data_IF_467287667107
#
_entry.id   IF_467287667107
#
_cell.length_a   1.000
_cell.length_b   1.000
_cell.length_c   1.000
_cell.angle_alpha   90.00
_cell.angle_beta   90.00
_cell.angle_gamma   90.00
#
_symmetry.space_group_name_H-M   'P 1'
#
loop_
_entity.id
_entity.type
_entity.pdbx_description
1 polymer ?
#
# COMPACT_ATOMS: atom_id res chain seq x y z
N UNK A 1 28.88 46.50 22.73
CA UNK A 1 28.01 46.03 23.23
C UNK A 1 26.98 45.01 23.50
N UNK A 2 27.36 44.05 24.48
CA UNK A 2 26.25 42.88 24.46
C UNK A 2 24.57 43.38 24.39
N UNK A 3 23.97 42.43 23.14
CA UNK A 3 22.69 42.44 23.59
C UNK A 3 21.97 41.90 24.64
N UNK A 4 21.55 42.58 24.92
CA UNK A 4 20.36 41.79 26.47
C UNK A 4 20.17 40.50 25.72
N UNK A 5 20.14 39.26 26.12
CA UNK A 5 19.89 37.67 25.72
C UNK A 5 18.31 38.05 26.65
N UNK A 6 17.34 37.93 25.50
CA UNK A 6 15.83 37.58 25.77
C UNK A 6 15.72 36.35 26.81
N UNK A 7 14.73 36.51 27.57
CA UNK A 7 13.91 35.01 28.15
C UNK A 7 13.62 33.86 27.08
N UNK A 8 13.78 34.24 26.13
CA UNK A 8 13.31 33.08 24.95
C UNK A 8 14.80 32.70 24.41
N UNK A 9 16.12 33.32 24.59
CA UNK A 9 17.21 32.96 24.20
C UNK A 9 18.01 31.82 25.15
N UNK A 10 17.45 32.39 26.63
CA UNK A 10 18.14 31.59 27.60
C UNK A 10 17.04 30.45 27.74
N UNK A 11 15.54 30.36 27.39
CA UNK A 11 15.22 28.83 27.47
C UNK A 11 15.56 28.20 26.27
N UNK A 12 15.29 28.77 24.87
CA UNK A 12 16.46 27.57 24.20
C UNK A 12 17.77 27.20 24.07
N UNK A 13 18.52 28.18 24.65
CA UNK A 13 19.85 27.40 25.24
C UNK A 13 19.92 26.70 26.30
N UNK A 14 18.95 26.92 27.25
CA UNK A 14 18.82 25.72 28.39
C UNK A 14 18.40 24.41 27.85
N UNK A 15 16.89 24.12 27.03
CA UNK A 15 16.64 23.51 26.29
C UNK A 15 17.63 22.73 25.51
N UNK A 16 18.54 23.09 24.64
CA UNK A 16 19.65 22.99 23.94
C UNK A 16 20.44 21.66 25.24
N UNK A 17 21.05 22.73 25.96
CA UNK A 17 22.15 22.17 27.17
C UNK A 17 21.47 20.69 27.32
N UNK A 18 20.22 20.63 27.90
CA UNK A 18 19.45 19.08 28.43
C UNK A 18 19.09 18.37 27.50
N UNK A 19 19.02 18.33 26.53
CA UNK A 19 18.93 17.47 24.84
C UNK A 19 20.21 17.22 24.69
N UNK A 20 21.55 18.24 24.57
CA UNK A 20 22.55 18.15 24.12
C UNK A 20 23.18 16.24 25.73
N UNK A 21 22.79 16.90 26.69
CA UNK A 21 23.63 15.92 27.84
C UNK A 21 22.48 14.64 27.41
N UNK A 22 21.07 14.45 27.13
CA UNK A 22 20.50 13.20 26.90
C UNK A 22 20.67 12.54 25.71
N UNK A 23 21.12 13.11 24.69
CA UNK A 23 21.45 12.60 23.44
C UNK A 23 22.93 11.99 23.70
N UNK A 24 23.62 12.64 24.58
CA UNK A 24 25.15 12.20 25.06
C UNK A 24 25.27 11.03 25.64
N UNK A 25 24.29 10.26 25.55
CA UNK A 25 23.94 8.93 26.35
C UNK A 25 24.31 7.85 25.65
N UNK A 26 24.65 6.52 26.01
CA UNK A 26 25.31 5.28 25.57
C UNK A 26 24.14 4.85 24.37
N UNK A 27 23.00 4.81 25.07
CA UNK A 27 21.75 4.52 23.95
C UNK A 27 21.14 5.47 22.95
N UNK A 28 22.08 6.25 22.78
CA UNK A 28 21.36 7.09 21.05
C UNK A 28 23.03 7.34 20.75
N UNK A 29 24.05 6.53 20.75
CA UNK A 29 25.12 5.94 20.18
C UNK A 29 24.75 6.11 18.48
N UNK A 30 23.93 5.21 18.27
CA UNK A 30 23.74 4.78 16.77
C UNK A 30 23.23 6.44 15.89
N UNK A 31 22.48 6.67 16.87
CA UNK A 31 21.55 8.04 16.29
C UNK A 31 22.99 9.62 16.39
N UNK A 32 24.03 9.52 16.92
CA UNK A 32 24.97 10.31 16.58
C UNK A 32 25.63 10.42 15.17
N UNK A 33 25.87 9.59 14.48
CA UNK A 33 26.29 9.35 13.79
C UNK A 33 25.24 9.51 12.20
N UNK A 34 23.86 10.04 12.85
CA UNK A 34 23.04 10.33 11.55
C UNK A 34 22.78 11.87 11.03
N UNK A 35 22.69 12.02 10.24
CA UNK A 35 22.83 13.57 9.92
C UNK A 35 21.54 14.35 10.99
N UNK A 36 21.39 15.51 11.05
CA UNK A 36 20.57 16.14 11.59
C UNK A 36 18.89 16.15 10.97
N UNK A 37 19.01 16.32 9.51
CA UNK A 37 17.90 16.10 8.29
C UNK A 37 16.96 14.98 8.46
N UNK A 38 17.95 13.82 9.22
CA UNK A 38 17.09 12.60 9.93
C UNK A 38 15.92 12.80 9.82
N UNK A 39 15.90 13.84 10.77
CA UNK A 39 14.54 14.23 12.15
C UNK A 39 13.63 14.82 11.37
N UNK A 40 14.50 15.91 10.24
CA UNK A 40 13.49 16.53 9.72
C UNK A 40 11.88 16.22 9.07
N UNK A 41 11.01 16.62 8.95
CA UNK A 41 9.74 16.53 8.75
C UNK A 41 8.91 17.29 7.20
N UNK A 42 8.46 16.57 6.20
CA UNK A 42 8.45 17.94 5.07
C UNK A 42 7.52 19.17 5.18
N UNK A 43 6.77 19.00 6.90
CA UNK A 43 6.26 20.47 6.94
C UNK A 43 6.86 21.06 7.70
N UNK A 44 7.90 20.95 8.61
CA UNK A 44 8.66 21.18 9.21
C UNK A 44 8.74 23.45 8.79
N UNK A 45 8.39 24.23 9.67
CA UNK A 45 9.20 25.45 8.71
C UNK A 45 10.11 26.17 9.20
N UNK A 46 11.10 27.16 8.59
CA UNK A 46 12.10 27.45 9.26
C UNK A 46 13.12 26.16 9.29
N UNK A 47 13.40 25.66 8.59
CA UNK A 47 14.33 24.46 9.21
C UNK A 47 16.02 25.12 9.09
N UNK A 48 16.89 24.92 9.92
CA UNK A 48 18.19 25.54 9.66
C UNK A 48 19.11 24.70 8.94
N UNK A 49 19.16 25.17 7.48
CA UNK A 49 19.70 24.55 6.53
C UNK A 49 20.98 24.28 6.26
N UNK A 50 21.60 25.35 7.29
CA UNK A 50 23.26 25.05 7.63
C UNK A 50 23.53 23.87 8.27
N UNK A 51 22.46 23.40 9.26
CA UNK A 51 22.86 21.98 9.93
C UNK A 51 22.18 20.91 9.74
N UNK A 52 21.62 20.92 8.79
CA UNK A 52 20.70 19.79 7.72
C UNK A 52 21.70 18.50 8.10
N UNK A 53 22.80 18.62 7.21
CA UNK A 53 23.85 17.70 6.29
C UNK A 53 24.96 17.65 7.80
N UNK A 54 25.11 18.04 9.06
CA UNK A 54 26.02 18.13 10.05
C UNK A 54 25.47 16.32 10.59
N UNK A 55 26.45 15.63 11.03
CA UNK A 55 26.13 14.48 12.12
C UNK A 55 25.23 14.79 13.34
N UNK A 56 24.51 14.51 14.00
CA UNK A 56 24.08 15.03 15.35
C UNK A 56 25.27 14.89 16.60
N UNK A 57 26.04 14.09 16.51
CA UNK A 57 27.27 14.44 17.20
C UNK A 57 28.03 15.71 16.87
N UNK A 58 28.74 16.05 15.30
CA UNK A 58 28.99 17.13 15.50
C UNK A 58 28.19 18.12 15.63
N UNK A 59 27.13 18.47 15.69
CA UNK A 59 26.29 19.45 16.15
C UNK A 59 26.20 19.82 17.66
N UNK A 60 26.05 18.58 18.03
CA UNK A 60 26.18 18.52 19.64
C UNK A 60 28.12 18.98 20.35
N UNK A 61 28.84 18.21 19.39
CA UNK A 61 29.89 18.90 20.00
C UNK A 61 29.91 20.72 19.76
N UNK A 62 29.49 21.57 19.21
CA UNK A 62 29.38 22.85 18.55
C UNK A 62 28.88 23.40 20.08
N UNK A 63 29.08 24.11 20.73
CA UNK A 63 28.59 25.42 21.46
C UNK A 63 27.20 25.82 20.99
N UNK A 64 26.42 26.07 21.78
CA UNK A 64 25.20 26.86 21.15
C UNK A 64 25.45 28.08 21.00
N UNK A 65 26.31 29.28 22.10
CA UNK A 65 26.31 30.46 21.31
C UNK A 65 27.22 30.59 19.86
N UNK A 66 27.70 29.52 19.37
CA UNK A 66 28.55 29.01 18.34
C UNK A 66 27.25 29.13 17.02
N UNK A 67 26.33 28.14 17.52
CA UNK A 67 25.30 27.68 16.61
C UNK A 67 24.25 29.16 16.50
N UNK A 68 24.33 29.69 17.83
CA UNK A 68 23.16 30.75 17.97
C UNK A 68 24.25 31.84 16.87
N UNK A 69 25.00 31.96 16.36
CA UNK A 69 26.14 33.27 15.99
C UNK A 69 26.13 32.74 14.47
N UNK A 70 25.83 31.52 14.10
CA UNK A 70 25.99 31.22 12.49
C UNK A 70 25.10 31.87 11.67
N UNK A 71 25.61 32.92 10.79
CA UNK A 71 24.82 33.78 9.64
C UNK A 71 23.87 33.26 9.07
N UNK A 72 22.69 33.99 8.94
CA UNK A 72 21.69 33.42 8.23
C UNK A 72 20.79 32.39 9.67
N UNK A 73 21.03 31.99 10.61
CA UNK A 73 20.29 31.36 11.86
C UNK A 73 20.17 31.92 12.70
N UNK A 74 19.06 32.43 13.16
CA UNK A 74 18.08 33.27 14.14
C UNK A 74 17.38 32.80 14.68
N UNK A 75 16.95 33.45 15.79
CA UNK A 75 15.91 32.46 17.47
C UNK A 75 14.96 31.18 16.49
N UNK A 76 14.64 31.86 15.55
CA UNK A 76 12.98 30.82 14.64
C UNK A 76 13.79 29.26 14.30
N UNK A 77 14.82 29.71 13.65
CA UNK A 77 15.69 28.45 13.74
C UNK A 77 16.55 27.61 14.31
N UNK A 78 16.69 28.32 15.07
CA UNK A 78 17.44 27.85 16.55
C UNK A 78 16.20 27.00 17.52
N UNK A 79 14.95 27.91 17.35
CA UNK A 79 13.62 26.71 18.18
C UNK A 79 13.18 25.88 16.82
N UNK A 80 13.63 25.85 15.57
CA UNK A 80 12.99 24.51 14.78
C UNK A 80 14.67 23.35 15.15
N UNK A 81 15.61 23.66 15.37
CA UNK A 81 16.93 23.03 15.66
C UNK A 81 16.62 22.22 17.11
N UNK A 82 15.88 22.87 18.11
CA UNK A 82 15.56 22.21 19.35
C UNK A 82 14.83 21.57 19.16
N UNK A 83 13.68 21.92 18.49
CA UNK A 83 12.58 20.62 17.56
C UNK A 83 13.14 19.71 17.33
N UNK A 84 14.10 19.16 16.19
CA UNK A 84 14.28 18.67 15.27
C UNK A 84 15.27 17.67 16.78
N UNK A 85 16.22 18.08 17.65
CA UNK A 85 16.65 17.51 18.96
C UNK A 85 15.78 16.96 19.86
N UNK A 86 14.71 17.41 19.81
CA UNK A 86 13.64 17.02 20.75
C UNK A 86 13.52 15.48 20.11
N UNK A 87 12.87 15.41 18.92
CA UNK A 87 12.22 14.56 18.45
C UNK A 87 13.83 13.24 18.20
N UNK A 88 14.95 13.39 18.13
CA UNK A 88 16.41 12.51 18.64
C UNK A 88 16.25 11.53 19.57
N UNK A 89 15.46 12.30 20.65
CA UNK A 89 15.72 12.01 21.81
C UNK A 89 14.57 11.04 22.50
N UNK A 90 13.74 10.68 21.70
CA UNK A 90 12.24 9.63 21.69
C UNK A 90 13.03 8.54 21.63
N UNK A 91 12.08 7.43 21.98
CA UNK A 91 12.50 6.16 22.19
C UNK A 91 12.17 5.42 20.61
N UNK A 92 11.44 5.90 19.89
CA UNK A 92 11.24 5.69 18.83
C UNK A 92 11.95 6.81 17.90
N UNK A 93 12.84 6.51 16.78
CA UNK A 93 12.83 7.40 15.55
C UNK A 93 11.73 7.91 15.00
N UNK A 94 11.62 9.01 14.29
CA UNK A 94 10.31 9.16 13.58
C UNK A 94 10.88 8.78 12.35
N UNK A 95 11.66 7.79 12.07
CA UNK A 95 11.74 6.55 11.16
C UNK A 95 9.98 5.71 10.79
N UNK A 96 9.69 5.84 11.72
CA UNK A 96 8.27 5.46 11.58
C UNK A 96 7.10 6.18 11.78
N UNK A 97 6.30 6.65 10.58
CA UNK A 97 4.91 6.82 10.94
C UNK A 97 4.18 6.91 11.79
N UNK A 98 4.11 8.19 12.47
CA UNK A 98 3.24 8.24 13.65
C UNK A 98 1.82 7.67 13.37
N UNK A 99 1.75 6.61 14.13
CA UNK A 99 0.10 5.40 13.99
C UNK A 99 0.42 3.77 13.51
N UNK A 100 1.58 3.59 13.16
CA UNK A 100 1.86 2.15 13.61
C UNK A 100 2.11 1.88 15.39
N UNK A 101 1.11 1.82 16.05
CA UNK A 101 1.09 1.75 17.37
C UNK A 101 2.36 0.12 17.52
N UNK A 102 2.76 0.18 18.48
CA UNK A 102 3.82 -1.28 18.64
C UNK A 102 3.16 -2.60 18.58
N UNK A 103 3.76 -3.33 17.51
CA UNK A 103 3.78 -4.88 17.81
C UNK A 103 3.75 -5.58 18.89
N UNK A 104 3.88 -4.89 20.05
CA UNK A 104 3.93 -5.25 21.82
C UNK A 104 3.07 -5.90 22.69
N UNK A 105 1.61 -4.99 22.26
CA UNK A 105 0.51 -6.09 22.96
C UNK A 105 -0.84 -6.81 22.21
N UNK A 106 -0.29 -7.61 21.49
CA UNK A 106 -1.10 -8.76 21.31
C UNK A 106 -0.97 -10.11 21.44
N UNK A 107 -1.76 -10.43 22.19
CA UNK A 107 -1.43 -12.00 22.66
C UNK A 107 -1.80 -12.39 21.84
N UNK A 108 -1.06 -13.72 21.72
CA UNK A 108 -1.50 -14.81 20.86
C UNK A 108 -2.27 -15.45 20.27
N UNK A 109 -2.62 -15.15 18.77
CA UNK A 109 -3.77 -15.39 17.99
C UNK A 109 -3.40 -16.36 16.67
N UNK A 110 -2.71 -17.27 16.79
CA UNK A 110 -2.54 -18.29 15.77
C UNK A 110 -3.00 -17.93 14.00
N UNK A 111 -1.88 -18.26 13.34
CA UNK A 111 -1.91 -18.28 12.07
C UNK A 111 -2.49 -17.54 10.87
N UNK A 112 -2.38 -16.40 10.55
CA UNK A 112 -3.09 -16.29 8.56
C UNK A 112 -1.70 -15.15 8.74
N UNK A 113 -0.93 -15.29 7.64
CA UNK A 113 -0.22 -14.00 6.78
C UNK A 113 -1.19 -12.66 6.40
N UNK A 114 -0.48 -11.93 8.02
CA UNK A 114 -1.02 -10.50 7.94
C UNK A 114 -0.49 -9.66 6.87
N UNK A 115 -1.28 -9.20 5.92
CA UNK A 115 -0.86 -7.72 4.85
C UNK A 115 -1.22 -6.81 6.66
N UNK A 116 0.07 -6.09 6.75
CA UNK A 116 -0.04 -5.11 7.88
C UNK A 116 -1.46 -4.38 7.81
N UNK A 117 -2.23 -3.84 8.33
CA UNK A 117 -3.16 -2.99 8.23
C UNK A 117 -2.44 -1.42 8.92
N UNK A 118 -2.08 -0.37 7.76
CA UNK A 118 -1.60 0.81 7.61
C UNK A 118 -2.75 1.18 7.65
N UNK A 119 -3.25 1.46 8.66
CA UNK A 119 -4.68 1.97 9.75
C UNK A 119 -4.49 3.76 9.82
N UNK A 120 -3.00 4.09 10.33
CA UNK A 120 -2.71 4.85 9.90
C UNK A 120 -1.34 6.02 9.21
N UNK A 121 -1.42 5.34 8.38
CA UNK A 121 -0.01 5.79 7.75
C UNK A 121 -1.06 7.62 7.24
N UNK A 122 0.31 8.16 7.73
CA UNK A 122 0.45 9.74 7.34
C UNK A 122 1.78 10.17 6.78
N UNK A 123 1.43 10.65 5.39
CA UNK A 123 2.11 10.94 4.41
C UNK A 123 2.76 12.31 4.81
N UNK A 124 2.30 13.15 5.79
CA UNK A 124 3.12 14.44 6.63
C UNK A 124 4.18 13.95 7.06
N UNK A 125 4.13 12.94 7.63
CA UNK A 125 5.61 12.21 8.36
C UNK A 125 6.25 11.67 7.93
N UNK A 126 6.15 11.43 6.38
CA UNK A 126 7.47 11.46 5.50
C UNK A 126 8.38 12.21 5.57
N UNK A 127 9.96 12.33 5.76
CA UNK A 127 11.25 12.86 5.17
C UNK A 127 11.52 12.22 3.94
N UNK A 128 12.36 13.67 3.90
CA UNK A 128 13.08 13.15 2.41
C UNK A 128 14.31 11.80 2.66
N UNK A 129 14.77 11.48 3.95
CA UNK A 129 15.47 10.55 4.59
C UNK A 129 14.77 9.63 4.32
N UNK A 130 13.81 9.44 4.84
CA UNK A 130 12.77 8.30 4.83
C UNK A 130 12.07 7.65 3.64
N UNK A 131 12.22 8.41 2.64
CA UNK A 131 11.29 8.15 0.96
C UNK A 131 13.24 7.53 0.60
N UNK A 132 13.92 8.53 0.29
CA UNK A 132 15.18 7.65 0.12
C UNK A 132 15.71 6.36 0.37
N UNK A 133 15.66 5.94 1.66
CA UNK A 133 15.44 4.89 2.44
C UNK A 133 15.01 3.62 1.57
N UNK A 134 13.64 4.38 1.11
CA UNK A 134 12.40 3.16 0.53
C UNK A 134 12.57 2.84 -1.01
N UNK A 135 13.25 4.24 -1.60
CA UNK A 135 13.74 3.87 -2.63
C UNK A 135 14.77 3.38 -3.10
N UNK A 136 15.90 3.34 -1.84
CA UNK A 136 16.52 2.60 -2.58
C UNK A 136 16.60 0.97 -2.35
N UNK A 137 15.86 0.37 -0.72
CA UNK A 137 14.88 -0.32 -1.22
C UNK A 137 14.19 -1.11 -2.27
N UNK A 138 13.60 -0.45 -2.96
CA UNK A 138 13.04 -0.93 -4.41
C UNK A 138 14.11 -0.90 -5.11
N UNK A 139 15.17 -0.20 -5.39
CA UNK A 139 16.01 -0.45 -5.88
C UNK A 139 17.12 -1.46 -6.00
N UNK A 140 17.34 -1.56 -4.92
CA UNK A 140 18.52 -3.14 -4.57
C UNK A 140 18.12 -3.88 -4.36
N UNK A 141 16.67 -4.21 -4.58
CA UNK A 141 15.71 -5.61 -4.77
C UNK A 141 14.86 -5.63 -5.69
N UNK A 142 15.53 -5.15 -6.60
CA UNK A 142 14.81 -5.14 -8.14
C UNK A 142 13.37 -5.15 -8.34
N UNK A 143 12.72 -4.43 -7.29
CA UNK A 143 11.16 -4.33 -7.16
C UNK A 143 10.77 -3.43 -8.39
N UNK A 144 11.63 -2.51 -8.55
CA UNK A 144 11.00 -1.43 -9.78
C UNK A 144 9.72 -1.63 -10.74
N UNK A 145 9.80 -2.56 -11.28
CA UNK A 145 8.97 -3.12 -12.28
C UNK A 145 7.59 -3.55 -11.94
N UNK A 146 7.09 -3.72 -10.73
CA UNK A 146 6.03 -3.91 -9.89
C UNK A 146 5.24 -2.51 -10.07
N UNK A 147 3.59 -2.74 -10.51
CA UNK A 147 2.63 -2.38 -10.22
C UNK A 147 2.55 -1.52 -9.20
N UNK A 148 1.88 -0.40 -8.85
CA UNK A 148 1.55 0.47 -8.03
C UNK A 148 0.19 -0.10 -7.37
N UNK A 149 -0.44 -0.52 -8.44
CA UNK A 149 -1.94 -0.80 -7.85
C UNK A 149 -1.83 -2.55 -7.32
N UNK A 150 -0.81 -3.13 -8.38
CA UNK A 150 -0.72 -3.99 -7.41
C UNK A 150 -0.44 -4.41 -5.91
N UNK A 151 0.45 -3.48 -5.62
CA UNK A 151 0.82 -3.62 -4.21
C UNK A 151 -0.09 -2.57 -3.26
N UNK A 152 -0.82 -1.37 -4.26
CA UNK A 152 -1.60 -0.71 -2.91
C UNK A 152 -2.46 -1.41 -1.91
N UNK A 153 -2.56 -1.06 -0.85
CA UNK A 153 -3.62 -1.70 0.39
C UNK A 153 -4.68 -1.83 -0.25
N UNK A 154 -5.51 -0.80 -0.98
CA UNK A 154 -6.63 -0.76 -1.80
C UNK A 154 -6.80 0.33 -2.45
N UNK A 155 -7.39 -0.43 -4.06
CA UNK A 155 -7.78 0.72 -5.21
C UNK A 155 -8.53 2.02 -5.23
N UNK A 156 -9.27 2.05 -4.02
CA UNK A 156 -10.77 3.03 -4.13
C UNK A 156 -9.71 4.14 -4.00
N UNK A 157 -9.01 4.24 -3.16
CA UNK A 157 -8.23 5.70 -3.40
C UNK A 157 -7.17 6.44 -4.74
N UNK A 158 -6.75 4.99 -5.63
CA UNK A 158 -6.06 5.25 -6.51
C UNK A 158 -6.63 5.46 -7.90
N UNK A 159 -6.39 6.01 -8.53
CA UNK A 159 -7.12 6.26 -9.81
C UNK A 159 -6.54 5.33 -10.93
N UNK A 160 -7.05 5.06 -11.69
CA UNK A 160 -6.98 3.39 -12.67
C UNK A 160 -5.83 4.06 -13.51
N UNK A 161 -5.66 5.73 -13.89
CA UNK A 161 -4.57 6.03 -14.58
C UNK A 161 -3.37 5.67 -13.93
N UNK A 162 -2.72 4.84 -12.80
CA UNK A 162 -1.48 5.03 -12.28
C UNK A 162 -1.35 3.55 -12.13
N UNK A 163 -2.74 2.50 -11.62
CA UNK A 163 -2.50 1.49 -11.29
C UNK A 163 -1.55 0.46 -12.11
N UNK A 164 -1.27 1.20 -13.61
CA UNK A 164 -0.12 0.46 -13.97
C UNK A 164 1.37 0.83 -14.22
N UNK A 165 1.21 1.88 -13.51
CA UNK A 165 2.81 2.75 -13.11
C UNK A 165 3.47 1.75 -12.17
N UNK A 166 4.47 1.87 -13.10
CA UNK A 166 5.71 0.59 -12.04
C UNK A 166 6.19 1.66 -11.09
N UNK A 167 6.85 1.04 -10.19
CA UNK A 167 7.36 1.52 -9.17
C UNK A 167 8.71 2.30 -9.36
N UNK A 168 9.52 1.97 -10.15
CA UNK A 168 10.67 2.70 -10.85
C UNK A 168 10.17 4.13 -11.37
N UNK A 169 9.12 4.49 -11.72
CA UNK A 169 8.59 6.27 -12.37
C UNK A 169 9.10 7.32 -11.16
N UNK A 170 8.88 6.24 -9.70
CA UNK A 170 9.09 7.55 -8.37
C UNK A 170 10.41 7.43 -7.72
N UNK A 171 11.05 6.50 -8.38
CA UNK A 171 12.72 6.29 -7.58
C UNK A 171 12.94 7.62 -7.88
N UNK A 172 13.37 8.49 -9.04
CA UNK A 172 13.99 9.48 -8.98
C UNK A 172 13.12 10.95 -8.58
N UNK A 173 12.25 11.01 -8.00
CA UNK A 173 11.39 12.04 -7.47
C UNK A 173 11.73 12.32 -6.05
N UNK A 174 11.79 13.79 -5.58
CA UNK A 174 11.78 13.76 -3.96
C UNK A 174 10.10 13.97 -3.48
N UNK A 175 10.09 13.63 -2.50
CA UNK A 175 8.40 13.52 -2.26
C UNK A 175 8.09 14.86 -2.42
N UNK A 176 8.46 16.18 -2.18
CA UNK A 176 8.32 17.48 -2.74
C UNK A 176 8.02 17.58 -4.38
N UNK A 177 8.46 17.15 -5.22
CA UNK A 177 8.69 16.79 -6.68
C UNK A 177 7.35 16.11 -6.82
N UNK A 178 6.57 14.65 -6.30
CA UNK A 178 5.78 13.66 -6.53
C UNK A 178 4.58 14.79 -5.74
N UNK A 179 4.78 15.46 -5.26
CA UNK A 179 3.09 16.78 -5.17
C UNK A 179 3.15 17.74 -5.89
N UNK A 180 4.45 18.16 -6.67
CA UNK A 180 4.62 19.12 -7.91
C UNK A 180 4.07 18.82 -9.13
N UNK A 181 3.97 17.29 -9.10
CA UNK A 181 3.20 16.56 -10.50
C UNK A 181 1.85 16.56 -10.74
N UNK A 182 1.67 17.27 -12.10
CA UNK A 182 0.41 18.09 -12.24
C UNK A 182 -0.84 16.93 -11.98
N UNK A 183 -0.71 15.29 -12.40
CA UNK A 183 -1.90 14.37 -11.68
C UNK A 183 -1.52 14.08 -10.09
N UNK A 184 -0.78 14.23 -9.51
CA UNK A 184 -0.64 14.16 -7.99
C UNK A 184 -1.53 14.75 -7.18
N UNK A 185 -2.39 14.68 -7.04
CA UNK A 185 -3.27 15.23 -5.55
C UNK A 185 -3.11 14.91 -4.27
N UNK A 186 -2.76 14.96 -3.37
CA UNK A 186 -2.52 14.63 -2.55
C UNK A 186 -3.14 12.77 -1.78
N UNK A 187 -4.04 12.50 -2.07
CA UNK A 187 -4.29 11.29 -2.24
C UNK A 187 -3.54 10.36 -2.58
N UNK A 188 -3.29 10.64 -4.24
CA UNK A 188 -2.39 9.94 -4.85
C UNK A 188 -0.81 9.79 -4.29
N UNK A 189 -0.16 11.25 -3.76
CA UNK A 189 1.02 10.74 -2.82
C UNK A 189 1.45 10.34 -1.91
N UNK A 190 0.03 9.94 -1.16
CA UNK A 190 -0.19 9.23 0.13
C UNK A 190 0.01 7.31 -0.39
N UNK A 191 -0.99 7.19 -0.94
CA UNK A 191 -0.86 5.84 -2.25
C UNK A 191 0.06 5.90 -2.76
N UNK A 192 1.18 6.43 -3.11
CA UNK A 192 2.12 6.73 -3.69
C UNK A 192 3.71 6.18 -2.68
N UNK A 193 3.70 6.96 -1.44
CA UNK A 193 4.80 6.84 -0.40
C UNK A 193 3.65 5.67 0.39
N UNK A 194 2.75 5.09 0.89
CA UNK A 194 2.66 3.76 1.54
C UNK A 194 2.95 2.90 0.95
N UNK A 195 2.74 2.84 -0.36
CA UNK A 195 2.89 1.30 -1.28
C UNK A 195 4.95 1.54 -0.93
N UNK A 196 5.37 2.54 -1.33
CA UNK A 196 6.78 2.33 -0.64
C UNK A 196 7.12 1.89 0.73
N UNK A 197 6.37 2.78 1.49
CA UNK A 197 6.79 1.90 2.77
C UNK A 197 6.09 0.52 3.13
N UNK A 198 5.04 -0.22 2.61
CA UNK A 198 4.68 -1.43 2.93
C UNK A 198 5.93 -2.29 2.44
N UNK A 199 6.55 -1.79 0.92
CA UNK A 199 7.66 -2.77 0.41
C UNK A 199 9.11 -2.78 1.10
N UNK A 200 9.06 -1.15 1.58
CA UNK A 200 10.54 -1.32 2.49
C UNK A 200 10.07 -1.99 3.64
N UNK A 201 8.94 -2.27 4.61
CA UNK A 201 9.06 -2.79 5.76
C UNK A 201 8.85 -4.59 5.23
N UNK A 202 7.79 -4.81 4.68
CA UNK A 202 7.89 -6.27 3.91
C UNK A 202 9.43 -6.53 3.77
N UNK A 203 10.41 -6.52 3.09
CA UNK A 203 11.94 -7.13 2.46
C UNK A 203 11.95 -6.53 3.99
N UNK A 204 12.28 -5.74 4.38
CA UNK A 204 13.46 -5.74 5.86
C UNK A 204 13.04 -6.40 6.69
N UNK A 205 11.70 -6.74 7.05
CA UNK A 205 10.74 -7.77 8.03
C UNK A 205 11.36 -9.25 7.29
N UNK A 206 11.54 -9.17 5.97
CA UNK A 206 11.53 -11.49 5.81
C UNK A 206 13.75 -11.28 6.06
N UNK A 207 14.10 -10.65 5.52
CA UNK A 207 15.49 -10.42 5.87
C UNK A 207 16.09 -10.86 7.48
N UNK A 208 14.75 -10.36 8.02
CA UNK A 208 15.16 -10.98 9.65
C UNK A 208 14.91 -12.23 10.13
N UNK A 209 13.80 -12.66 9.05
CA UNK A 209 13.43 -13.72 9.64
C UNK A 209 13.40 -14.99 8.01
N UNK A 210 14.24 -15.45 7.40
CA UNK A 210 15.05 -15.72 6.08
C UNK A 210 13.28 -16.43 5.56
N UNK A 211 12.53 -15.13 5.27
CA UNK A 211 11.25 -15.49 4.75
C UNK A 211 11.65 -15.02 3.13
N UNK A 212 10.88 -15.91 2.22
CA UNK A 212 10.41 -15.69 1.27
C UNK A 212 9.59 -14.52 0.97
N UNK A 213 9.65 -13.26 0.89
CA UNK A 213 8.81 -12.21 0.33
C UNK A 213 8.14 -12.17 -1.07
N UNK A 214 6.57 -12.29 -1.33
CA UNK A 214 5.99 -12.55 -1.81
C UNK A 214 4.99 -11.07 -2.40
N UNK A 215 5.64 -10.39 -2.65
CA UNK A 215 4.80 -9.33 -3.31
C UNK A 215 3.75 -9.07 -4.06
N UNK A 216 2.32 -9.54 -3.49
CA UNK A 216 1.33 -9.82 -4.36
C UNK A 216 -0.11 -10.07 -3.21
N UNK A 217 -1.25 -8.95 -3.90
CA UNK A 217 -2.42 -9.23 -3.12
C UNK A 217 -2.64 -10.33 -1.91
N UNK A 218 -3.23 -10.04 -0.94
CA UNK A 218 -3.57 -10.82 0.29
C UNK A 218 -4.41 -11.98 -0.46
N UNK A 219 -5.68 -12.02 -1.28
CA UNK A 219 -6.05 -13.11 -1.21
C UNK A 219 -5.91 -13.92 -2.67
N UNK A 220 -4.71 -13.24 -2.97
CA UNK A 220 -4.34 -14.49 -4.62
C UNK A 220 -3.77 -15.23 -4.29
N UNK A 221 -2.15 -15.88 -3.14
CA UNK A 221 -1.39 -17.05 -3.05
C UNK A 221 -2.54 -17.82 -2.73
N UNK A 222 -3.66 -18.19 -1.69
CA UNK A 222 -4.39 -19.06 -1.56
C UNK A 222 -4.92 -19.40 -2.63
N UNK A 223 -5.62 -18.58 -3.69
CA UNK A 223 -5.81 -19.27 -5.13
C UNK A 223 -5.11 -19.81 -5.73
N UNK A 224 -4.11 -19.48 -5.80
CA UNK A 224 -2.90 -19.83 -6.65
C UNK A 224 -2.33 -21.59 -6.01
N UNK A 225 -1.92 -21.62 -4.87
CA UNK A 225 -1.94 -22.93 -4.66
C UNK A 225 -2.88 -23.68 -4.30
N UNK A 226 -4.18 -23.19 -4.44
CA UNK A 226 -5.17 -24.51 -4.68
C UNK A 226 -4.85 -25.00 -6.02
N UNK A 227 -4.72 -23.84 -6.91
CA UNK A 227 -4.87 -24.08 -8.75
C UNK A 227 -3.95 -25.28 -8.81
N UNK A 228 -2.66 -24.96 -8.03
CA UNK A 228 -1.54 -25.86 -8.05
C UNK A 228 -1.68 -27.33 -7.50
N UNK A 229 -2.32 -27.55 -6.55
CA UNK A 229 -2.96 -28.98 -5.63
C UNK A 229 -3.85 -29.24 -6.85
N UNK A 230 -5.40 -28.58 -7.40
CA UNK A 230 -6.06 -29.13 -8.00
C UNK A 230 -5.15 -29.92 -9.25
N UNK A 231 -4.23 -28.88 -9.97
CA UNK A 231 -3.95 -29.36 -11.34
C UNK A 231 -2.75 -30.42 -10.83
N UNK A 232 -1.98 -30.75 -9.65
CA UNK A 232 -1.07 -31.79 -10.03
C UNK A 232 -2.04 -33.18 -9.07
N UNK A 233 -2.73 -33.03 -8.49
CA UNK A 233 -4.51 -33.91 -7.84
C UNK A 233 -5.35 -34.62 -9.06
N UNK A 234 -5.22 -34.05 -10.44
CA UNK A 234 -6.03 -33.92 -11.40
C UNK A 234 -7.34 -34.05 -10.87
N UNK A 235 -8.07 -33.89 -9.80
CA UNK A 235 -9.40 -34.35 -9.65
C UNK A 235 -10.25 -32.89 -9.53
N UNK A 236 -11.01 -32.91 -9.84
CA UNK A 236 -12.37 -31.76 -10.40
C UNK A 236 -12.80 -31.31 -9.23
N UNK A 237 -12.75 -30.25 -9.13
CA UNK A 237 -13.39 -29.76 -7.89
C UNK A 237 -14.49 -29.56 -7.72
N UNK A 238 -15.45 -30.06 -6.70
CA UNK A 238 -16.91 -29.15 -6.70
C UNK A 238 -16.90 -28.09 -6.60
N UNK A 239 -18.82 -27.96 -7.31
CA UNK A 239 -19.07 -26.16 -6.92
C UNK A 239 -19.08 -25.28 -5.59
N UNK A 240 -19.05 -26.16 -4.79
CA UNK A 240 -18.97 -25.32 -3.60
C UNK A 240 -17.47 -25.46 -2.74
N UNK A 241 -16.51 -26.07 -3.84
CA UNK A 241 -15.30 -25.78 -3.41
C UNK A 241 -14.36 -24.81 -4.46
N UNK A 242 -14.84 -24.71 -5.83
CA UNK A 242 -14.62 -23.17 -6.59
C UNK A 242 -15.33 -22.53 -5.85
N UNK A 243 -16.42 -22.54 -5.55
CA UNK A 243 -16.74 -20.90 -4.51
C UNK A 243 -16.17 -20.63 -3.62
N UNK A 244 -15.74 -21.47 -2.50
CA UNK A 244 -14.81 -21.13 -1.84
C UNK A 244 -13.45 -21.11 -2.12
N UNK A 245 -13.16 -21.28 -2.52
CA UNK A 245 -11.41 -21.35 -3.33
C UNK A 245 -10.97 -20.58 -3.64
N UNK A 246 -12.04 -19.99 -4.88
CA UNK A 246 -11.87 -18.92 -5.59
C UNK A 246 -12.48 -18.60 -5.66
N UNK A 247 -14.26 -18.22 -5.96
CA UNK A 247 -15.10 -17.52 -5.70
C UNK A 247 -14.75 -15.98 -4.65
N UNK A 248 -15.06 -16.76 -3.56
CA UNK A 248 -14.72 -15.90 -2.25
C UNK A 248 -13.46 -14.94 -2.41
N UNK A 249 -12.67 -15.95 -3.01
CA UNK A 249 -11.18 -14.79 -2.35
C UNK A 249 -11.19 -13.86 -3.29
N UNK A 250 -11.61 -13.90 -4.16
CA UNK A 250 -11.91 -12.83 -5.60
C UNK A 250 -12.87 -11.97 -5.07
N UNK A 251 -13.58 -12.23 -4.96
CA UNK A 251 -14.83 -11.28 -4.18
C UNK A 251 -14.30 -10.22 -2.99
N UNK A 252 -13.25 -11.23 -2.27
CA UNK A 252 -12.82 -10.21 -1.22
C UNK A 252 -12.25 -9.15 -1.81
N UNK A 253 -11.66 -9.75 -2.79
CA UNK A 253 -10.10 -8.94 -3.18
C UNK A 253 -11.11 -7.48 -3.98
N UNK A 254 -12.21 -7.46 -4.68
CA UNK A 254 -13.02 -6.63 -4.99
C UNK A 254 -13.59 -5.88 -3.81
N UNK A 255 -14.04 -6.18 -3.27
CA UNK A 255 -14.84 -5.60 -1.40
C UNK A 255 -13.74 -4.61 -1.10
N UNK A 256 -12.71 -5.30 -1.26
CA UNK A 256 -11.38 -3.84 -0.96
C UNK A 256 -10.99 -3.14 -1.33
N UNK A 257 -11.10 -3.38 -3.17
CA UNK A 257 -10.19 -2.56 -3.90
C UNK A 257 -11.96 -1.42 -4.40
N UNK A 258 -12.88 -2.14 -4.72
CA UNK A 258 -14.29 -1.39 -5.15
C UNK A 258 -15.54 -1.31 -4.04
N UNK A 259 -15.16 -1.93 -2.75
CA UNK A 259 -16.20 -1.49 -1.91
C UNK A 259 -17.54 -2.22 -2.11
N UNK A 260 -18.11 -2.60 -0.70
CA UNK A 260 -19.07 -3.96 -1.09
C UNK A 260 -20.16 -4.03 -1.59
N UNK A 261 -20.57 -3.04 -2.63
CA UNK A 261 -21.83 -2.69 -3.32
C UNK A 261 -21.59 -3.13 -4.21
N UNK A 262 -19.83 -2.78 -4.99
CA UNK A 262 -19.39 -4.04 -6.15
C UNK A 262 -19.20 -5.21 -6.05
N UNK A 263 -18.78 -5.30 -4.69
CA UNK A 263 -18.38 -6.88 -4.58
C UNK A 263 -19.98 -7.78 -4.23
N UNK A 264 -20.93 -7.29 -4.05
CA UNK A 264 -22.23 -7.38 -3.56
C UNK A 264 -23.06 -8.08 -5.42
N UNK A 265 -22.28 -7.20 -6.08
CA UNK A 265 -22.91 -6.80 -7.87
C UNK A 265 -22.35 -7.67 -8.60
N UNK A 266 -21.22 -8.12 -7.97
CA UNK A 266 -20.51 -9.54 -8.83
C UNK A 266 -20.82 -11.02 -8.36
N UNK A 267 -21.48 -11.46 -6.46
CA UNK A 267 -21.85 -12.46 -5.99
C UNK A 267 -23.41 -12.47 -6.89
N UNK A 268 -23.86 -11.38 -7.05
CA UNK A 268 -25.10 -12.01 -7.75
C UNK A 268 -25.19 -11.82 -9.30
N UNK A 269 -23.93 -11.51 -9.62
CA UNK A 269 -23.45 -12.25 -11.08
C UNK A 269 -23.27 -13.80 -11.32
N UNK A 270 -22.21 -13.81 -10.40
CA UNK A 270 -21.65 -15.30 -10.32
C UNK A 270 -23.21 -16.28 -9.83
N UNK A 271 -23.87 -16.14 -9.18
CA UNK A 271 -24.99 -16.92 -8.60
C UNK A 271 -24.25 -17.78 -7.57
N UNK A 272 -23.68 -17.04 -6.72
CA UNK A 272 -23.00 -17.57 -4.64
C UNK A 272 -24.15 -17.55 -4.13
N UNK A 273 -24.96 -16.72 -3.86
CA UNK A 273 -26.13 -17.18 -2.47
C UNK A 273 -27.76 -17.53 -2.84
N UNK A 274 -27.54 -17.11 -4.30
CA UNK A 274 -28.72 -17.38 -4.97
C UNK A 274 -28.65 -17.08 -6.94
N UNK A 275 -29.60 -17.62 -7.06
CA UNK A 275 -29.75 -17.71 -8.76
C UNK A 275 -28.91 -16.30 -9.25
N UNK A 276 -28.52 -16.70 -10.70
CA UNK A 276 -27.54 -15.74 -10.97
C UNK A 276 -28.18 -14.43 -11.93
N UNK A 277 -28.10 -13.44 -11.54
CA UNK A 277 -28.84 -12.08 -11.68
C UNK A 277 -28.53 -11.25 -13.23
N UNK A 278 -29.60 -11.09 -13.75
CA UNK A 278 -29.32 -10.82 -15.32
C UNK A 278 -28.45 -9.04 -15.11
N UNK A 279 -27.97 -8.45 -15.71
CA UNK A 279 -27.43 -6.90 -15.51
C UNK A 279 -29.53 -6.14 -15.65
N UNK A 280 -29.98 -6.63 -16.47
CA UNK A 280 -31.70 -5.80 -16.28
C UNK A 280 -32.18 -5.96 -14.84
N UNK A 281 -32.32 -6.93 -14.07
CA UNK A 281 -32.30 -7.33 -12.77
C UNK A 281 -31.48 -6.41 -11.59
N UNK A 282 -30.72 -6.24 -11.88
CA UNK A 282 -29.26 -5.65 -11.06
C UNK A 282 -29.53 -4.21 -11.43
N UNK A 283 -30.17 -3.97 -12.29
CA UNK A 283 -29.90 -2.24 -12.29
C UNK A 283 -31.25 -1.93 -11.79
N UNK A 284 -32.44 -2.70 -12.01
CA UNK A 284 -33.69 -2.17 -11.16
C UNK A 284 -33.45 -2.20 -9.71
N UNK A 285 -32.59 -3.05 -9.52
CA UNK A 285 -32.63 -3.75 -7.54
C UNK A 285 -31.23 -2.38 -7.13
N UNK A 286 -30.50 -1.95 -7.92
CA UNK A 286 -29.86 -0.92 -7.45
C UNK A 286 -30.37 0.56 -8.20
N UNK A 287 -31.59 0.65 -8.49
CA UNK A 287 -32.06 2.13 -8.77
C UNK A 287 -30.80 2.49 -9.85
N UNK A 288 -30.20 2.13 -10.59
CA UNK A 288 -29.00 2.53 -11.63
C UNK A 288 -29.32 2.48 -13.24
N UNK A 289 -28.53 2.86 -14.25
CA UNK A 289 -28.64 2.54 -15.56
C UNK A 289 -28.16 1.21 -15.65
N UNK A 290 -28.51 0.38 -16.66
CA UNK A 290 -27.62 -0.57 -17.13
C UNK A 290 -26.10 -0.44 -17.50
N UNK A 291 -26.02 0.60 -18.38
CA UNK A 291 -25.03 0.86 -18.57
C UNK A 291 -23.86 1.24 -17.56
N UNK A 292 -24.19 2.13 -16.23
CA UNK A 292 -23.45 1.61 -14.76
C UNK A 292 -23.21 0.73 -13.99
N UNK A 293 -24.51 -0.51 -14.40
CA UNK A 293 -23.79 -2.12 -13.91
C UNK A 293 -22.87 -2.61 -14.68
N UNK A 294 -22.82 -2.42 -15.89
CA UNK A 294 -21.99 -2.53 -16.89
C UNK A 294 -20.09 -2.29 -16.40
N UNK A 295 -20.45 -0.86 -16.07
CA UNK A 295 -19.21 0.28 -15.71
C UNK A 295 -18.76 -1.12 -14.40
N UNK A 296 -19.61 -1.24 -13.26
CA UNK A 296 -19.16 -1.76 -12.62
C UNK A 296 -18.50 -3.05 -12.51
N UNK A 297 -19.47 -4.05 -13.49
CA UNK A 297 -18.43 -5.28 -13.42
C UNK A 297 -17.57 -5.38 -14.45
N UNK A 298 -17.45 -4.15 -15.44
CA UNK A 298 -15.91 -4.07 -15.67
C UNK A 298 -14.88 -3.11 -15.09
N UNK A 299 -15.14 -2.55 -14.29
CA UNK A 299 -13.68 -2.10 -12.88
C UNK A 299 -13.57 -3.58 -12.15
N UNK A 300 -14.70 -4.38 -12.08
CA UNK A 300 -14.18 -6.08 -11.56
C UNK A 300 -13.13 -6.28 -12.24
N UNK A 301 -13.24 -6.23 -13.48
CA UNK A 301 -12.22 -6.98 -14.87
C UNK A 301 -11.03 -6.43 -14.50
N UNK A 302 -10.85 -5.34 -14.61
CA UNK A 302 -9.46 -4.18 -14.54
C UNK A 302 -8.83 -4.57 -12.75
N UNK A 303 -9.78 -4.47 -11.93
CA UNK A 303 -8.95 -4.67 -10.78
C UNK A 303 -8.68 -5.90 -10.47
N UNK A 304 -9.02 -7.17 -11.29
CA UNK A 304 -8.23 -8.67 -11.56
C UNK A 304 -7.16 -8.13 -11.99
N UNK A 305 -6.97 -7.83 -13.58
CA UNK A 305 -5.95 -7.81 -14.43
C UNK A 305 -5.05 -7.16 -13.78
N UNK A 306 -5.04 -6.37 -12.44
CA UNK A 306 -3.65 -5.80 -11.60
C UNK A 306 -3.47 -6.27 -10.55
N UNK A 307 -4.57 -6.70 -9.83
CA UNK A 307 -3.94 -7.58 -8.54
C UNK A 307 -3.36 -9.33 -9.37
N UNK A 308 -4.01 -9.59 -10.10
CA UNK A 308 -3.87 -10.78 -10.10
C UNK A 308 -3.08 -11.19 -11.54
N UNK A 309 -2.10 -10.85 -12.49
CA UNK A 309 -1.83 -10.47 -13.58
C UNK A 309 -1.92 -11.97 -14.66
N UNK A 310 -1.47 -12.98 -13.53
CA UNK A 310 -1.42 -14.53 -14.14
C UNK A 310 -2.85 -15.54 -14.09
N UNK A 311 -3.78 -14.43 -13.53
CA UNK A 311 -5.19 -15.07 -12.75
C UNK A 311 -5.63 -15.62 -14.56
N UNK A 312 -5.33 -14.91 -15.38
CA UNK A 312 -6.17 -15.50 -17.15
C UNK A 312 -5.38 -17.10 -17.21
N UNK A 313 -4.07 -16.73 -17.27
CA UNK A 313 -2.98 -18.29 -17.21
C UNK A 313 -3.61 -19.34 -16.17
N UNK A 314 -3.37 -19.00 -15.05
CA UNK A 314 -3.83 -20.08 -14.12
C UNK A 314 -5.58 -20.52 -14.68
N UNK A 315 -6.31 -19.54 -14.72
CA UNK A 315 -8.14 -20.33 -14.90
C UNK A 315 -7.94 -20.63 -16.31
N UNK A 316 -7.15 -20.21 -17.55
CA UNK A 316 -6.96 -21.32 -18.44
C UNK A 316 -6.86 -22.69 -18.55
N UNK A 317 -5.68 -22.95 -17.37
CA UNK A 317 -5.05 -24.31 -17.44
C UNK A 317 -5.93 -25.08 -16.38
N UNK A 318 -6.61 -24.71 -15.54
CA UNK A 318 -7.68 -25.07 -15.07
C UNK A 318 -9.03 -25.85 -15.97
N UNK A 319 -9.61 -24.94 -16.95
CA UNK A 319 -10.28 -24.89 -17.94
C UNK A 319 -10.22 -26.21 -18.84
N UNK A 320 -8.45 -26.27 -19.10
CA UNK A 320 -8.10 -27.44 -19.86
C UNK A 320 -8.43 -28.58 -19.60
N UNK A 321 -7.66 -28.86 -18.00
CA UNK A 321 -7.93 -30.18 -16.73
C UNK A 321 -9.59 -30.80 -17.39
N UNK A 322 -10.67 -29.47 -17.09
CA UNK A 322 -11.81 -29.63 -16.95
C UNK A 322 -12.49 -30.10 -18.40
N UNK A 323 -11.76 -29.57 -19.62
CA UNK A 323 -12.54 -30.22 -20.50
C UNK A 323 -11.71 -31.81 -21.03
N UNK A 324 -10.36 -31.74 -20.50
CA UNK A 324 -9.59 -33.20 -20.57
C UNK A 324 -10.51 -34.21 -19.80
N UNK A 325 -11.48 -33.96 -19.00
CA UNK A 325 -11.95 -35.05 -18.31
C UNK A 325 -13.11 -35.11 -18.05
N UNK A 326 -13.82 -34.35 -18.79
CA UNK A 326 -15.32 -34.69 -19.50
C UNK A 326 -16.44 -34.89 -18.46
N UNK A 327 -15.91 -33.23 -17.88
CA UNK A 327 -17.01 -33.05 -16.87
C UNK A 327 -18.21 -32.11 -17.51
N UNK A 328 -19.44 -32.60 -16.71
CA UNK A 328 -20.96 -32.04 -16.94
C UNK A 328 -20.97 -30.28 -17.00
N UNK A 329 -21.71 -29.95 -16.98
CA UNK A 329 -21.73 -28.79 -17.53
C UNK A 329 -22.18 -27.96 -16.66
N UNK A 330 -22.94 -28.44 -15.64
CA UNK A 330 -23.41 -27.91 -14.34
C UNK A 330 -22.74 -27.36 -13.53
N UNK A 331 -21.56 -28.58 -12.87
CA UNK A 331 -20.13 -27.91 -12.18
C UNK A 331 -19.80 -27.01 -12.80
N UNK A 332 -19.39 -26.77 -13.97
CA UNK A 332 -18.39 -25.83 -14.82
C UNK A 332 -19.08 -24.47 -14.49
N UNK A 333 -20.68 -24.40 -14.98
CA UNK A 333 -21.03 -23.16 -14.65
C UNK A 333 -20.96 -22.09 -13.76
N UNK A 334 -20.33 -22.25 -12.41
CA UNK A 334 -19.69 -21.12 -11.71
C UNK A 334 -18.15 -20.70 -12.14
N UNK A 335 -17.54 -21.72 -12.51
CA UNK A 335 -15.95 -21.51 -12.86
C UNK A 335 -15.71 -20.40 -14.45
N UNK A 336 -17.26 -21.03 -15.48
CA UNK A 336 -17.04 -20.49 -16.79
C UNK A 336 -17.41 -18.80 -16.06
N UNK A 337 -18.94 -18.74 -15.23
CA UNK A 337 -19.18 -17.55 -14.49
C UNK A 337 -17.71 -16.41 -14.13
N UNK A 338 -16.58 -16.84 -13.44
CA UNK A 338 -16.05 -16.56 -13.30
C UNK A 338 -14.94 -16.21 -14.15
N UNK A 339 -14.53 -17.14 -15.01
CA UNK A 339 -13.85 -16.42 -16.41
C UNK A 339 -14.00 -15.21 -17.16
N UNK A 340 -15.38 -15.23 -17.20
CA UNK A 340 -16.23 -14.32 -18.09
C UNK A 340 -16.09 -13.24 -17.47
N UNK A 341 -16.35 -12.77 -15.57
CA UNK A 341 -16.88 -12.10 -15.10
C UNK A 341 -15.50 -11.26 -14.69
N UNK A 342 -13.89 -11.72 -14.28
CA UNK A 342 -13.28 -11.29 -13.75
C UNK A 342 -11.87 -11.27 -15.24
N UNK A 343 -11.97 -12.32 -16.68
CA UNK A 343 -10.73 -11.78 -17.22
C UNK A 343 -11.80 -12.30 -18.60
N UNK A 344 -12.68 -11.64 -18.96
CA UNK A 344 -13.44 -11.33 -20.31
C UNK A 344 -12.73 -11.56 -21.21
N UNK A 345 -12.82 -12.61 -22.55
CA UNK A 345 -12.28 -12.44 -23.85
C UNK A 345 -12.10 -11.13 -24.13
N UNK A 346 -11.20 -10.35 -25.19
CA UNK A 346 -11.55 -9.49 -25.79
C UNK A 346 -13.16 -9.09 -26.98
N UNK A 347 -13.24 -10.40 -27.02
CA UNK A 347 -14.17 -10.63 -28.19
C UNK A 347 -15.99 -10.69 -27.78
N UNK A 348 -16.09 -11.15 -26.63
CA UNK A 348 -17.12 -11.90 -26.26
C UNK A 348 -18.18 -10.39 -24.97
N UNK A 349 -18.78 -9.63 -25.64
CA UNK A 349 -19.71 -8.82 -24.98
C UNK A 349 -20.23 -9.37 -23.93
N UNK A 350 -20.37 -9.13 -22.63
CA UNK A 350 -21.45 -9.97 -21.39
C UNK A 350 -22.57 -10.14 -21.91
N UNK A 351 -22.96 -11.25 -22.67
CA UNK A 351 -24.61 -11.69 -23.43
C UNK A 351 -25.20 -11.53 -22.20
N UNK A 352 -26.25 -10.72 -22.19
CA UNK A 352 -27.58 -11.21 -21.24
C UNK A 352 -28.22 -12.55 -21.78
N UNK A 353 -27.82 -13.91 -21.77
CA UNK A 353 -28.13 -15.39 -22.03
C UNK A 353 -29.43 -15.00 -21.65
N UNK A 354 -30.00 -14.08 -20.70
CA UNK A 354 -31.84 -14.28 -20.31
C UNK A 354 -32.44 -14.05 -21.17
N UNK A 355 -32.52 -13.26 -22.87
CA UNK A 355 -33.02 -12.84 -23.67
C UNK A 355 -33.33 -13.74 -24.67
N UNK A 356 -32.64 -15.36 -24.73
CA UNK A 356 -32.93 -15.65 -25.81
C UNK A 356 -33.93 -17.04 -25.43
N UNK A 357 -34.84 -17.16 -24.19
CA UNK A 357 -35.49 -18.41 -24.22
C UNK A 357 -37.40 -17.47 -24.16
N UNK A 358 -37.54 -16.46 -24.56
CA UNK A 358 -39.00 -15.90 -24.12
C UNK A 358 -39.56 -15.57 -25.35
N UNK A 359 -38.60 -15.33 -26.70
CA UNK A 359 -39.19 -14.94 -28.10
C UNK A 359 -39.70 -15.95 -28.83
N UNK A 360 -39.52 -17.35 -28.76
CA UNK A 360 -39.77 -18.80 -29.21
C UNK A 360 -40.68 -19.75 -28.43
N UNK A 361 -41.87 -18.60 -27.54
CA UNK A 361 -42.78 -19.30 -27.25
C UNK A 361 -44.23 -18.74 -27.70
#
# INVERSE_FOLDING_TARGET
MAKASSADDYKLSSSFEELRKTLSDHKFTDRLRKPLAYWALPNDRRLPLAFLGRTLGNLLETPYTELASTAGIGQKKISSLVKLLHRATRDEPPAVPFGIDNFSDAGEAEGDGQLIKTRNFDPSLVSEVLWSQWRETVCTNGVGDEKLGRLAPTLQALPTVIWNTPLSEYVNYSVTEIRQLKTHGEKRVRVVLEVFYLVHELITSADQQHLDVRLVPKFIPPIEDWIASVLECRVIPARDEVNKRLAQPMLAQIETDAGPTVAQLAADRLGIDTAPRSVRMQSRKMGVTRARVYQLLDDCSKIMAVRWIDGERHLSKLATLFQETGTGNEDLRLFRAIGELFYPSKYTPLQDEAQTRIETG
#
